data_IF_969454318830
#
_entry.id   IF_969454318830
#
_cell.length_a   1.000
_cell.length_b   1.000
_cell.length_c   1.000
_cell.angle_alpha   90.00
_cell.angle_beta   90.00
_cell.angle_gamma   90.00
#
_symmetry.space_group_name_H-M   'P 1'
#
loop_
_entity.id
_entity.type
_entity.pdbx_description
1 polymer ?
#
# COMPACT_ATOMS: atom_id res chain seq x y z
N UNK A 1 -1.74 15.02 -2.58
CA UNK A 1 -1.73 15.50 -1.29
C UNK A 1 -0.50 14.64 -0.69
N UNK A 2 -0.28 15.14 0.33
CA UNK A 2 0.70 15.20 1.56
C UNK A 2 0.16 15.01 2.91
N UNK A 3 0.09 13.56 3.38
CA UNK A 3 -0.42 13.48 4.63
C UNK A 3 -0.20 14.22 5.82
N UNK A 4 1.32 14.89 6.03
CA UNK A 4 2.04 15.19 6.44
C UNK A 4 2.49 14.66 8.52
N UNK A 5 2.78 13.68 7.90
CA UNK A 5 3.17 12.85 8.90
C UNK A 5 4.46 12.17 8.98
N UNK A 6 5.06 12.55 10.52
CA UNK A 6 6.55 11.98 10.51
C UNK A 6 6.41 11.41 12.15
N UNK A 7 6.95 10.38 12.22
CA UNK A 7 7.58 9.58 12.65
C UNK A 7 8.58 8.49 12.99
N UNK A 8 9.49 8.25 13.46
CA UNK A 8 10.73 7.72 13.75
C UNK A 8 10.63 5.95 13.55
N UNK A 9 9.16 5.41 14.62
CA UNK A 9 8.38 4.59 14.68
C UNK A 9 7.47 3.53 13.90
N UNK A 10 7.57 2.66 13.12
CA UNK A 10 7.36 2.14 11.83
C UNK A 10 5.62 2.56 12.92
N UNK A 11 5.34 1.29 14.03
CA UNK A 11 3.73 1.42 13.99
C UNK A 11 2.83 2.93 14.37
N UNK A 12 3.41 3.93 14.83
CA UNK A 12 3.18 5.62 14.95
C UNK A 12 2.85 6.18 13.84
N UNK A 13 3.93 5.36 12.86
CA UNK A 13 3.60 6.34 11.14
C UNK A 13 2.40 5.37 10.63
N UNK A 14 2.62 4.53 10.96
CA UNK A 14 1.87 3.72 10.02
C UNK A 14 -0.37 4.16 10.45
N UNK A 15 0.34 4.22 11.84
CA UNK A 15 -1.46 3.98 12.38
C UNK A 15 -1.94 5.85 12.36
N UNK A 16 -0.78 6.46 12.20
CA UNK A 16 -1.01 7.67 12.02
C UNK A 16 -1.56 7.94 10.06
N UNK A 17 -0.94 7.61 9.32
CA UNK A 17 -1.01 7.91 8.03
C UNK A 17 -2.60 6.98 7.81
N UNK A 18 -2.67 5.61 8.30
CA UNK A 18 -3.78 4.83 7.75
C UNK A 18 -4.80 5.98 8.58
N UNK A 19 -4.90 6.65 9.70
CA UNK A 19 -6.18 7.40 9.96
C UNK A 19 -6.55 8.86 9.10
N UNK A 20 -4.83 8.99 8.35
CA UNK A 20 -5.70 10.40 7.69
C UNK A 20 -6.28 9.80 6.44
N UNK A 21 -5.46 8.78 6.05
CA UNK A 21 -6.16 8.31 4.57
C UNK A 21 -7.64 7.99 4.65
N UNK A 22 -8.21 7.61 5.72
CA UNK A 22 -9.58 7.05 6.03
C UNK A 22 -10.12 8.51 5.88
N UNK A 23 -10.03 9.40 6.79
CA UNK A 23 -10.72 10.71 6.92
C UNK A 23 -10.51 11.58 5.50
N UNK A 24 -9.91 11.08 4.57
CA UNK A 24 -9.72 11.52 2.73
C UNK A 24 -10.33 10.57 2.11
N UNK A 25 -10.77 9.19 2.53
CA UNK A 25 -11.66 8.04 1.39
C UNK A 25 -12.84 8.48 1.47
N UNK A 26 -13.33 8.88 2.90
CA UNK A 26 -14.72 8.96 3.22
C UNK A 26 -15.11 10.38 3.11
N UNK A 27 -14.13 11.51 2.58
CA UNK A 27 -14.47 12.44 2.63
C UNK A 27 -15.06 12.47 0.99
N UNK A 28 -13.81 12.10 0.27
CA UNK A 28 -13.27 12.33 -1.46
C UNK A 28 -14.05 11.07 -2.32
N UNK A 29 -14.51 9.97 -1.59
CA UNK A 29 -14.53 8.87 -2.02
C UNK A 29 -14.24 8.47 -3.52
N UNK A 30 -12.70 8.28 -3.73
CA UNK A 30 -12.32 8.13 -4.98
C UNK A 30 -12.75 6.21 -5.29
N UNK A 31 -12.67 6.43 -6.60
CA UNK A 31 -12.92 5.00 -7.10
C UNK A 31 -11.89 3.75 -6.79
N UNK A 32 -10.88 4.08 -6.88
CA UNK A 32 -9.59 4.20 -7.11
C UNK A 32 -8.42 4.57 -5.89
N UNK A 33 -7.84 3.80 -5.38
CA UNK A 33 -6.55 4.27 -5.31
C UNK A 33 -5.13 3.90 -5.45
N UNK A 34 -4.27 4.65 -5.64
CA UNK A 34 -3.24 4.14 -6.38
C UNK A 34 -1.99 3.81 -4.79
N UNK A 35 -1.61 3.14 -4.55
CA UNK A 35 -0.31 2.54 -3.81
C UNK A 35 1.22 2.85 -4.55
N UNK A 36 2.45 3.10 -4.09
CA UNK A 36 3.13 2.81 -5.08
C UNK A 36 4.49 1.83 -4.44
N UNK A 37 5.19 1.12 -4.85
CA UNK A 37 6.31 0.47 -3.38
C UNK A 37 6.01 -0.54 -2.43
N UNK A 38 6.77 -0.16 -1.41
CA UNK A 38 6.91 -0.84 -0.40
C UNK A 38 6.98 -0.31 1.20
N UNK A 39 6.45 1.06 0.99
CA UNK A 39 6.86 1.62 2.30
C UNK A 39 5.36 1.35 3.53
N UNK A 40 5.69 1.90 4.39
CA UNK A 40 4.64 1.96 5.79
C UNK A 40 3.44 2.91 5.01
N UNK A 41 3.57 4.01 3.71
CA UNK A 41 2.34 4.30 3.54
C UNK A 41 2.03 4.00 2.20
N UNK A 42 2.59 2.49 1.74
CA UNK A 42 1.90 1.91 1.30
C UNK A 42 0.93 0.35 2.17
N UNK A 43 1.55 0.17 2.97
CA UNK A 43 1.01 -0.75 4.33
C UNK A 43 -0.43 0.05 4.68
N UNK A 44 0.16 1.19 4.83
CA UNK A 44 -1.45 1.76 5.81
C UNK A 44 -2.66 2.31 4.70
N UNK A 45 -2.40 2.53 3.26
CA UNK A 45 -3.23 2.83 2.04
C UNK A 45 -3.94 1.43 1.92
N UNK A 46 -3.36 0.68 1.92
CA UNK A 46 -4.09 -0.48 1.54
C UNK A 46 -4.98 -1.43 2.34
N UNK A 47 -4.47 -1.00 3.76
CA UNK A 47 -5.67 -1.31 4.84
C UNK A 47 -6.05 -0.76 5.13
N UNK A 48 -6.47 0.63 4.67
CA UNK A 48 -7.82 1.67 4.68
C UNK A 48 -8.61 1.51 3.68
N UNK A 49 -8.12 1.18 2.47
CA UNK A 49 -8.73 0.91 1.19
C UNK A 49 -9.80 -0.53 1.57
N UNK A 50 -8.98 -1.42 1.84
CA UNK A 50 -9.53 -2.39 1.88
C UNK A 50 -10.79 -2.72 3.34
N UNK A 51 -10.63 -1.70 3.90
CA UNK A 51 -12.43 -1.64 5.23
C UNK A 51 -13.15 -0.96 4.34
N UNK A 52 -12.65 -0.45 3.31
CA UNK A 52 -14.30 0.61 2.88
C UNK A 52 -14.45 0.07 1.45
N UNK A 53 -14.11 -1.16 0.97
CA UNK A 53 -14.14 -1.90 0.00
C UNK A 53 -14.15 -1.47 -1.20
N UNK A 54 -12.99 0.13 -1.79
CA UNK A 54 -12.89 0.81 -3.00
C UNK A 54 -11.31 0.09 -3.52
N UNK A 55 -11.36 0.10 -4.59
CA UNK A 55 -10.65 -0.53 -5.43
C UNK A 55 -9.16 -0.23 -5.31
N UNK A 56 -7.76 -0.86 -5.40
CA UNK A 56 -6.61 -0.36 -5.18
C UNK A 56 -5.86 -1.05 -6.39
N UNK A 57 -5.11 0.06 -7.02
CA UNK A 57 -4.01 0.05 -7.73
C UNK A 57 -2.50 0.02 -7.31
N UNK A 58 -1.77 -1.32 -7.45
CA UNK A 58 -0.32 -1.29 -7.04
C UNK A 58 0.79 -1.43 -8.19
N UNK A 59 1.22 0.27 -8.14
CA UNK A 59 2.22 0.34 -8.57
C UNK A 59 3.35 -0.05 -8.27
N UNK A 60 4.34 -0.63 -9.35
CA UNK A 60 5.74 -1.29 -8.74
C UNK A 60 5.32 -2.85 -8.54
N UNK A 61 3.68 -3.53 -8.76
CA UNK A 61 3.55 -4.67 -8.39
C UNK A 61 4.93 -5.66 -8.81
N UNK A 62 5.38 -6.94 -8.18
CA UNK A 62 5.94 -8.14 -8.84
C UNK A 62 7.45 -7.89 -8.64
N UNK A 63 8.10 -6.92 -7.71
CA UNK A 63 9.24 -6.79 -7.51
C UNK A 63 9.51 -7.50 -6.17
N UNK A 64 9.82 -8.84 -6.11
CA UNK A 64 10.31 -9.77 -5.05
C UNK A 64 11.74 -9.91 -4.49
N UNK A 65 11.89 -9.72 -3.37
CA UNK A 65 13.38 -10.45 -2.82
C UNK A 65 12.90 -11.57 -2.23
N UNK A 66 12.01 -12.09 -1.90
CA UNK A 66 11.65 -13.65 -1.51
C UNK A 66 12.07 -13.72 -0.33
N UNK A 67 12.51 -12.51 0.76
CA UNK A 67 12.84 -12.77 1.69
C UNK A 67 11.78 -12.00 3.10
N UNK A 68 10.69 -12.88 3.43
CA UNK A 68 9.89 -12.38 4.66
C UNK A 68 10.53 -11.71 5.98
N UNK A 69 11.78 -11.82 6.05
CA UNK A 69 12.53 -11.23 6.99
C UNK A 69 12.36 -9.87 6.78
N UNK A 70 12.47 -9.25 5.50
CA UNK A 70 12.53 -7.67 4.82
C UNK A 70 11.24 -7.31 4.92
N UNK A 71 10.76 -6.55 5.86
CA UNK A 71 9.61 -5.44 6.33
C UNK A 71 9.28 -4.89 5.01
N UNK A 72 10.13 -4.45 3.86
CA UNK A 72 9.15 -4.08 2.79
C UNK A 72 8.84 -5.17 1.36
N UNK A 73 9.35 -6.43 2.17
CA UNK A 73 8.82 -7.75 1.19
C UNK A 73 7.50 -7.93 1.69
N UNK A 74 7.32 -7.96 3.15
CA UNK A 74 6.00 -8.15 3.56
C UNK A 74 5.09 -7.31 3.24
N UNK A 75 5.24 -6.14 3.27
CA UNK A 75 4.30 -5.06 2.69
C UNK A 75 4.44 -5.38 1.20
N UNK A 76 5.05 -5.87 0.01
CA UNK A 76 4.77 -5.75 -0.87
C UNK A 76 3.77 -7.19 -1.31
N UNK A 77 3.54 -8.13 -0.30
CA UNK A 77 3.24 -9.47 -0.55
C UNK A 77 1.63 -8.53 0.22
N UNK A 78 1.39 -8.09 0.88
CA UNK A 78 0.22 -7.53 1.38
C UNK A 78 -0.16 -6.59 0.53
N UNK A 79 0.20 -5.74 -0.11
CA UNK A 79 0.13 -4.93 -1.26
C UNK A 79 -0.70 -5.65 -2.55
N UNK A 80 0.18 -6.86 -2.62
CA UNK A 80 -0.10 -7.42 -3.55
C UNK A 80 -1.73 -7.94 -3.32
N UNK A 81 -1.74 -8.87 -2.28
CA UNK A 81 -2.65 -9.42 -2.36
C UNK A 81 -3.96 -8.55 -2.10
N UNK A 82 -3.87 -7.37 -1.83
CA UNK A 82 -5.01 -6.24 -1.81
C UNK A 82 -5.24 -5.64 -2.99
N UNK A 83 -4.23 -5.83 -3.74
CA UNK A 83 -4.72 -4.84 -4.85
C UNK A 83 -5.85 -5.37 -6.10
N UNK A 84 -6.88 -4.42 -7.08
CA UNK A 84 -7.32 -5.00 -7.78
C UNK A 84 -6.80 -4.87 -9.24
N UNK A 85 -5.88 -4.01 -8.90
CA UNK A 85 -4.88 -3.36 -10.07
C UNK A 85 -3.55 -3.54 -10.16
N UNK A 86 -2.79 -4.19 -10.66
CA UNK A 86 -1.35 -4.37 -10.86
C UNK A 86 -0.10 -3.74 -12.12
N UNK A 87 0.37 -3.04 -11.88
CA UNK A 87 1.18 -2.26 -12.74
C UNK A 87 2.82 -2.78 -12.53
N UNK A 88 3.12 -3.52 -13.18
CA UNK A 88 4.93 -4.22 -12.95
C UNK A 88 5.22 -3.36 -13.97
N UNK A 89 6.50 -3.23 -13.68
CA UNK A 89 7.70 -2.26 -14.26
C UNK A 89 8.52 -2.93 -15.19
N UNK A 90 8.47 -4.20 -15.47
CA UNK A 90 9.01 -5.48 -16.07
C UNK A 90 7.72 -5.86 -16.60
N UNK A 91 8.43 -6.37 -17.88
CA UNK A 91 7.66 -7.85 -18.61
C UNK A 91 7.25 -9.26 -17.71
N UNK A 92 8.48 -9.36 -17.09
CA UNK A 92 8.44 -10.61 -16.10
C UNK A 92 8.19 -9.96 -14.86
N UNK A 93 6.91 -9.85 -14.32
CA UNK A 93 6.75 -9.76 -13.04
C UNK A 93 6.51 -11.02 -12.55
N UNK A 94 7.46 -11.31 -11.22
CA UNK A 94 7.78 -12.13 -10.15
C UNK A 94 6.63 -11.96 -9.31
N UNK A 95 5.59 -13.48 -9.76
CA UNK A 95 3.89 -13.04 -9.01
C UNK A 95 4.96 -13.57 -7.48
N UNK A 96 5.08 -12.50 -6.15
CA UNK A 96 4.81 -13.10 -4.77
C UNK A 96 4.20 -13.57 -4.51
N UNK A 97 3.34 -14.04 -4.91
CA UNK A 97 1.93 -14.93 -4.15
C UNK A 97 1.52 -15.80 -5.16
#
# INVERSE_FOLDING_TARGET
MTLGVSSRKHREQTAKILARIEEILIKDRPDVMLVQGDTNAVLAGTLAVSKIQEKIDHTEAGLGAFDKTMLGETIRIIAGHTSDYFFAPTETPKRIF
#
